data_IF_033499506665
#
_entry.id   IF_033499506665
#
_cell.length_a   1.000
_cell.length_b   1.000
_cell.length_c   1.000
_cell.angle_alpha   90.00
_cell.angle_beta   90.00
_cell.angle_gamma   90.00
#
_symmetry.space_group_name_H-M   'P 1'
#
loop_
_entity.id
_entity.type
_entity.pdbx_description
1 polymer ?
#
# COMPACT_ATOMS: atom_id res chain seq x y z
N UNK A 1 -13.39 12.41 25.10
CA UNK A 1 -12.79 11.88 24.31
C UNK A 1 -13.36 11.19 23.87
N UNK A 2 -12.88 10.76 22.44
CA UNK A 2 -13.48 10.10 21.06
C UNK A 2 -12.58 9.21 20.78
N UNK A 3 -13.90 7.71 21.12
CA UNK A 3 -13.03 6.81 20.46
C UNK A 3 -13.30 6.68 19.10
N UNK A 4 -11.44 6.24 18.42
CA UNK A 4 -11.31 6.31 17.33
C UNK A 4 -11.02 4.30 17.08
N UNK A 5 -11.87 3.91 15.73
CA UNK A 5 -11.53 2.84 15.19
C UNK A 5 -11.24 2.39 13.61
N UNK A 6 -10.68 1.66 13.80
CA UNK A 6 -9.93 1.43 12.11
C UNK A 6 -11.11 0.34 11.48
N UNK A 7 -11.58 0.84 10.39
CA UNK A 7 -13.00 0.38 10.09
C UNK A 7 -12.47 -0.71 8.92
N UNK A 8 -11.40 -0.44 8.18
CA UNK A 8 -10.70 -1.35 6.78
C UNK A 8 -9.16 -0.89 6.47
N UNK A 9 -8.88 -1.82 6.16
CA UNK A 9 -6.97 -1.55 6.08
C UNK A 9 -7.14 -2.67 4.65
N UNK A 10 -6.69 -1.92 3.55
CA UNK A 10 -6.33 -2.32 2.30
C UNK A 10 -4.27 -2.09 1.73
N UNK A 11 -3.85 -2.97 1.41
CA UNK A 11 -2.05 -3.05 1.19
C UNK A 11 -1.69 -3.13 -0.16
N UNK A 12 -0.71 -2.57 -0.68
CA UNK A 12 -0.06 -3.68 -2.07
C UNK A 12 0.48 -4.82 -1.59
N UNK A 13 0.63 -5.84 -2.84
CA UNK A 13 1.50 -6.79 -2.71
C UNK A 13 2.55 -6.75 -2.10
N UNK A 14 3.02 -7.86 -1.39
CA UNK A 14 4.37 -7.82 -1.60
C UNK A 14 5.56 -8.13 -2.52
N UNK A 15 6.25 -7.28 -2.68
CA UNK A 15 7.25 -7.91 -4.23
C UNK A 15 8.39 -8.35 -3.57
N UNK A 16 9.01 -9.64 -4.37
CA UNK A 16 9.98 -9.88 -4.53
C UNK A 16 11.49 -9.33 -4.71
N UNK A 17 12.56 -9.51 -4.35
CA UNK A 17 13.77 -8.79 -4.73
C UNK A 17 14.49 -9.11 -6.05
N UNK A 18 14.15 -8.22 -6.54
CA UNK A 18 14.32 -8.15 -8.11
C UNK A 18 13.35 -8.53 -8.96
N UNK A 19 11.86 -8.56 -8.06
CA UNK A 19 10.67 -8.94 -9.01
C UNK A 19 9.96 -7.97 -9.36
N UNK A 20 8.56 -7.47 -9.77
CA UNK A 20 7.94 -6.95 -10.43
C UNK A 20 7.75 -5.79 -10.04
N UNK A 21 8.30 -5.62 -8.87
CA UNK A 21 8.01 -4.41 -7.89
C UNK A 21 9.56 -3.60 -8.00
N UNK A 22 10.50 -4.21 -8.45
CA UNK A 22 11.73 -3.61 -8.10
C UNK A 22 12.13 -2.33 -8.73
N UNK A 23 11.32 -1.87 -9.94
CA UNK A 23 11.64 -1.04 -10.63
C UNK A 23 10.31 0.27 -10.07
N UNK A 24 9.93 0.23 -9.20
CA UNK A 24 8.67 0.75 -8.85
C UNK A 24 9.44 1.76 -7.48
N UNK A 25 9.22 3.28 -7.51
CA UNK A 25 9.27 3.63 -6.73
C UNK A 25 8.56 3.72 -5.61
N UNK A 26 9.31 3.99 -3.88
CA UNK A 26 8.33 3.28 -2.85
C UNK A 26 7.04 4.46 -2.42
N UNK A 27 7.34 5.52 -3.13
CA UNK A 27 6.56 6.81 -2.98
C UNK A 27 5.12 6.40 -3.69
N UNK A 28 5.61 5.73 -5.39
CA UNK A 28 4.06 5.48 -6.40
C UNK A 28 3.57 3.83 -5.64
N UNK A 29 4.04 2.97 -5.01
CA UNK A 29 3.60 2.22 -4.01
C UNK A 29 2.57 2.37 -3.24
N UNK A 30 2.14 3.77 -2.49
CA UNK A 30 1.36 3.94 -2.09
C UNK A 30 0.17 4.83 -2.92
N UNK A 31 0.29 5.17 -4.10
CA UNK A 31 -0.25 5.39 -5.06
C UNK A 31 -1.74 4.90 -5.99
N UNK A 32 -1.33 3.50 -5.59
CA UNK A 32 -1.93 2.14 -6.03
C UNK A 32 -3.02 1.93 -5.51
N UNK A 33 -3.28 2.69 -4.26
CA UNK A 33 -4.21 2.19 -3.12
C UNK A 33 -5.15 3.65 -3.12
N UNK A 34 -4.92 4.43 -4.17
CA UNK A 34 -6.17 5.90 -4.78
C UNK A 34 -7.00 5.60 -5.85
N UNK A 35 -7.24 4.29 -5.95
CA UNK A 35 -8.21 4.19 -7.21
C UNK A 35 -9.39 3.11 -6.47
N UNK A 36 -9.28 2.70 -5.59
CA UNK A 36 -10.80 2.33 -4.95
C UNK A 36 -11.22 2.77 -4.41
#
# INVERSE_FOLDING_TARGET
>A
MEEAYLCDGIRTPVGRYGGVLSGIRTDDLAQFRSKL
#
